data_IF_699638189445
#
_entry.id   IF_699638189445
#
_cell.length_a   1.000
_cell.length_b   1.000
_cell.length_c   1.000
_cell.angle_alpha   90.00
_cell.angle_beta   90.00
_cell.angle_gamma   90.00
#
_symmetry.space_group_name_H-M   'P 1'
#
loop_
_entity.id
_entity.type
_entity.pdbx_description
1 polymer ?
#
# COMPACT_ATOMS: atom_id res chain seq x y z
N UNK A 1 12.43 20.66 0.21
CA UNK A 1 13.58 21.03 -0.86
C UNK A 1 12.96 22.20 -1.45
N UNK A 2 11.52 22.01 -1.95
CA UNK A 2 10.58 22.97 -2.73
C UNK A 2 11.04 24.29 -2.32
N UNK A 3 10.24 24.20 -1.06
CA UNK A 3 10.15 25.32 -0.45
C UNK A 3 11.33 26.52 -0.18
N UNK A 4 12.39 25.88 0.09
CA UNK A 4 13.47 26.38 -0.05
C UNK A 4 14.49 26.72 -1.48
N UNK A 5 14.03 26.54 -2.03
CA UNK A 5 14.19 27.11 -3.66
C UNK A 5 13.54 28.15 -3.99
N UNK A 6 11.88 28.24 -3.57
CA UNK A 6 11.03 28.96 -3.92
C UNK A 6 11.25 30.53 -2.62
N UNK A 7 12.13 30.16 -1.40
CA UNK A 7 12.27 31.17 -0.52
C UNK A 7 13.39 32.53 -1.24
N UNK A 8 14.54 31.31 -1.86
CA UNK A 8 15.36 32.32 -2.92
C UNK A 8 14.74 32.56 -3.83
N UNK A 9 13.91 32.74 -5.17
CA UNK A 9 13.80 33.12 -6.00
C UNK A 9 14.17 32.17 -7.14
N UNK A 10 14.92 31.29 -7.21
CA UNK A 10 15.27 29.73 -7.66
C UNK A 10 14.43 28.84 -8.38
N UNK A 11 13.50 28.82 -7.96
CA UNK A 11 12.36 27.86 -7.87
C UNK A 11 12.35 27.27 -9.65
N UNK A 12 12.11 28.72 -10.66
CA UNK A 12 12.14 29.03 -12.27
C UNK A 12 13.16 27.76 -12.89
N UNK A 13 14.23 27.72 -12.03
CA UNK A 13 15.29 27.32 -12.52
C UNK A 13 15.34 25.77 -13.06
N UNK A 14 14.95 24.65 -11.78
CA UNK A 14 14.88 23.50 -11.96
C UNK A 14 13.47 23.08 -12.17
N UNK A 15 12.42 23.49 -12.42
CA UNK A 15 11.19 23.69 -12.90
C UNK A 15 11.17 23.60 -14.00
N UNK A 16 12.13 24.71 -14.65
CA UNK A 16 11.34 24.19 -16.36
C UNK A 16 12.63 24.16 -17.26
N UNK A 17 12.27 23.26 -18.29
CA UNK A 17 13.88 23.02 -19.31
C UNK A 17 13.94 24.66 -20.39
N UNK A 18 14.53 25.50 -19.01
CA UNK A 18 14.45 26.43 -20.24
C UNK A 18 15.99 26.13 -21.00
N UNK A 19 15.60 25.79 -22.48
CA UNK A 19 16.85 25.77 -23.55
C UNK A 19 17.46 26.73 -23.76
N UNK A 20 18.49 27.43 -23.50
CA UNK A 20 19.07 28.44 -23.13
C UNK A 20 19.41 28.55 -24.64
N UNK A 21 18.45 28.55 -25.87
CA UNK A 21 18.16 28.83 -27.20
C UNK A 21 16.74 29.76 -26.93
N UNK A 22 16.47 30.39 -26.04
CA UNK A 22 15.17 31.03 -25.50
C UNK A 22 15.69 32.43 -25.34
N UNK A 23 16.79 32.59 -24.32
CA UNK A 23 17.77 33.78 -23.82
C UNK A 23 17.42 34.73 -25.11
N UNK A 24 16.92 36.09 -25.43
CA UNK A 24 17.17 36.74 -26.28
C UNK A 24 18.37 37.57 -26.60
N UNK A 25 18.89 37.65 -24.82
CA UNK A 25 19.88 38.35 -24.44
C UNK A 25 20.77 37.99 -24.18
N UNK A 26 22.25 38.06 -23.66
CA UNK A 26 23.60 37.74 -23.49
C UNK A 26 23.56 37.84 -22.26
N UNK A 27 23.24 38.77 -21.57
CA UNK A 27 22.28 39.35 -20.02
C UNK A 27 21.84 38.24 -19.28
N UNK A 28 20.98 38.52 -19.91
CA UNK A 28 19.91 37.28 -19.44
C UNK A 28 20.78 35.76 -19.57
N UNK A 29 21.05 35.37 -19.93
CA UNK A 29 21.97 33.96 -20.67
C UNK A 29 23.26 33.62 -19.35
N UNK A 30 23.13 35.25 -18.56
CA UNK A 30 24.36 34.94 -17.59
C UNK A 30 23.80 35.19 -16.19
N UNK A 31 22.84 35.87 -16.86
CA UNK A 31 21.92 35.84 -14.66
C UNK A 31 21.46 34.34 -14.79
N UNK A 32 20.81 34.00 -15.86
CA UNK A 32 20.17 32.28 -15.62
C UNK A 32 21.49 31.08 -15.74
N UNK A 33 22.49 31.25 -16.09
CA UNK A 33 23.64 30.50 -15.65
C UNK A 33 24.16 30.44 -14.15
N UNK A 34 24.12 31.78 -13.63
CA UNK A 34 24.27 31.98 -11.89
C UNK A 34 23.13 31.92 -11.37
N UNK A 35 22.13 31.87 -11.54
CA UNK A 35 20.79 31.25 -10.77
C UNK A 35 21.20 29.66 -11.31
N UNK A 36 21.48 29.02 -12.21
CA UNK A 36 21.09 27.75 -12.40
C UNK A 36 22.18 27.47 -11.08
N UNK A 37 23.42 27.63 -11.58
CA UNK A 37 24.51 27.23 -10.16
C UNK A 37 24.48 27.36 -8.97
N UNK A 38 23.47 28.25 -8.66
CA UNK A 38 22.94 28.56 -7.41
C UNK A 38 22.09 27.71 -6.81
N UNK A 39 20.94 27.33 -7.69
CA UNK A 39 20.23 26.16 -7.20
C UNK A 39 20.81 24.52 -7.29
N UNK A 40 22.03 24.20 -7.81
CA UNK A 40 22.13 23.49 -8.02
C UNK A 40 23.31 23.01 -6.73
N UNK A 41 24.08 24.27 -6.24
CA UNK A 41 24.37 23.90 -5.26
C UNK A 41 23.53 23.61 -4.11
N UNK A 42 22.78 24.71 -4.28
CA UNK A 42 21.37 24.68 -2.80
C UNK A 42 20.60 23.00 -2.98
N UNK A 43 20.60 22.41 -4.00
CA UNK A 43 20.18 20.63 -4.44
C UNK A 43 20.99 20.31 -3.74
N UNK A 44 22.39 20.08 -4.05
CA UNK A 44 23.67 19.09 -3.78
C UNK A 44 23.55 19.33 -1.93
N UNK A 45 23.38 20.88 -1.23
CA UNK A 45 23.58 20.96 -0.08
C UNK A 45 22.46 20.14 0.78
N UNK A 46 21.00 19.87 0.01
CA UNK A 46 19.83 20.00 0.78
C UNK A 46 19.95 18.23 1.19
N UNK A 47 20.46 17.29 -0.04
CA UNK A 47 20.39 15.91 0.08
C UNK A 47 21.41 15.63 1.00
N UNK A 48 21.45 14.13 1.67
CA UNK A 48 21.97 13.29 2.45
C UNK A 48 22.88 13.26 1.27
N UNK A 49 24.40 12.65 1.85
CA UNK A 49 25.47 12.23 1.02
C UNK A 49 25.21 11.02 0.36
N UNK A 50 24.13 10.18 0.95
CA UNK A 50 24.19 8.78 0.14
C UNK A 50 23.49 8.82 -0.89
N UNK A 51 23.60 10.33 -1.78
CA UNK A 51 21.98 10.32 -2.72
C UNK A 51 23.13 11.38 -4.08
N UNK A 52 24.30 12.07 -3.63
CA UNK A 52 24.68 12.85 -4.21
C UNK A 52 25.49 11.69 -5.45
N UNK A 53 25.50 10.64 -5.69
CA UNK A 53 26.04 9.53 -6.92
C UNK A 53 24.77 10.00 -7.65
N UNK A 54 23.75 10.39 -7.50
CA UNK A 54 22.23 10.28 -8.73
C UNK A 54 22.55 11.93 -9.29
N UNK A 55 22.83 13.12 -8.60
CA UNK A 55 23.28 14.36 -8.85
C UNK A 55 24.72 14.89 -9.60
N UNK A 56 25.80 13.76 -9.12
CA UNK A 56 26.96 13.72 -9.48
C UNK A 56 27.19 14.38 -10.97
N UNK A 57 26.68 13.89 -11.74
CA UNK A 57 27.23 14.29 -13.44
C UNK A 57 26.02 15.27 -13.87
N UNK A 58 25.33 15.98 -13.06
CA UNK A 58 24.20 16.90 -13.73
C UNK A 58 24.82 18.31 -13.40
N UNK A 59 24.87 19.30 -14.36
CA UNK A 59 25.66 20.12 -14.78
C UNK A 59 24.56 20.95 -14.51
N UNK A 60 23.42 21.04 -14.72
CA UNK A 60 22.52 22.13 -14.58
C UNK A 60 21.03 21.85 -13.33
N UNK A 61 20.98 22.97 -12.63
CA UNK A 61 19.53 22.55 -11.72
C UNK A 61 18.79 22.06 -12.14
N UNK A 62 18.48 21.76 -13.19
CA UNK A 62 17.23 21.28 -13.68
C UNK A 62 17.64 19.86 -14.21
N UNK A 63 19.06 19.69 -14.58
CA UNK A 63 19.21 18.10 -14.94
C UNK A 63 19.28 17.17 -13.71
N UNK A 64 19.49 17.97 -12.52
CA UNK A 64 20.09 17.23 -10.92
C UNK A 64 18.33 17.53 -10.14
N UNK A 65 17.66 18.48 -10.32
CA UNK A 65 16.21 17.95 -10.19
C UNK A 65 15.58 16.47 -10.73
N UNK A 66 15.19 16.91 -12.17
CA UNK A 66 14.92 15.86 -12.86
C UNK A 66 15.55 14.31 -12.51
N UNK A 67 16.58 14.51 -12.26
CA UNK A 67 17.26 13.17 -11.78
C UNK A 67 16.93 12.55 -10.33
N UNK A 68 16.99 13.64 -9.46
CA UNK A 68 16.08 13.32 -8.04
C UNK A 68 14.45 12.51 -8.54
N UNK A 69 13.87 13.70 -8.83
CA UNK A 69 12.56 13.61 -9.23
C UNK A 69 12.47 12.14 -10.05
N UNK A 70 12.86 11.59 -11.10
CA UNK A 70 12.73 10.31 -11.56
C UNK A 70 13.47 9.71 -10.96
N UNK A 71 14.00 9.55 -9.62
CA UNK A 71 14.79 8.34 -8.86
C UNK A 71 13.71 8.19 -7.69
N UNK A 72 13.07 9.79 -7.13
CA UNK A 72 12.13 9.48 -5.84
C UNK A 72 10.95 9.62 -6.15
N UNK A 73 10.46 9.89 -7.76
CA UNK A 73 9.27 9.69 -8.57
C UNK A 73 8.65 8.23 -7.60
N UNK A 74 7.88 8.63 -6.78
CA UNK A 74 6.89 7.24 -6.31
C UNK A 74 6.31 6.72 -7.68
N UNK A 75 5.68 6.49 -8.61
CA UNK A 75 5.25 6.57 -10.42
C UNK A 75 6.62 5.54 -10.76
N UNK A 76 7.52 5.39 -10.53
CA UNK A 76 8.33 4.14 -11.08
C UNK A 76 7.89 2.99 -11.47
N UNK A 77 7.92 2.95 -12.68
CA UNK A 77 7.68 1.16 -13.20
C UNK A 77 8.12 0.04 -12.37
N UNK A 78 9.05 0.56 -11.65
CA UNK A 78 9.54 -0.82 -10.62
C UNK A 78 8.83 -0.60 -9.25
N UNK A 79 8.46 0.48 -9.10
CA UNK A 79 7.64 0.53 -7.72
C UNK A 79 6.18 0.34 -8.18
N UNK A 80 5.88 0.68 -8.98
CA UNK A 80 3.91 0.23 -9.43
C UNK A 80 3.87 -1.18 -9.56
N UNK A 81 5.07 -1.80 -10.02
CA UNK A 81 5.40 -3.50 -10.43
C UNK A 81 5.40 -4.22 -8.89
N UNK A 82 6.21 -3.39 -7.97
CA UNK A 82 6.91 -3.83 -6.77
C UNK A 82 5.28 -3.57 -6.07
N UNK A 83 4.23 -2.70 -5.71
CA UNK A 83 3.23 -2.39 -5.05
C UNK A 83 2.51 -3.66 -5.94
N UNK A 84 2.02 -3.73 -7.20
CA UNK A 84 1.36 -4.56 -7.93
C UNK A 84 1.26 -6.27 -7.42
N UNK A 85 2.87 -6.56 -7.17
CA UNK A 85 3.12 -7.91 -7.28
C UNK A 85 2.23 -7.86 -5.99
N UNK A 86 2.68 -7.17 -4.69
CA UNK A 86 2.85 -7.45 -3.53
C UNK A 86 0.88 -7.79 -3.05
N UNK A 87 0.49 -6.42 -4.12
CA UNK A 87 -1.15 -6.34 -3.89
C UNK A 87 -1.62 -8.30 -4.43
N UNK A 88 -1.00 -8.36 -5.16
CA UNK A 88 -1.71 -9.60 -5.90
C UNK A 88 -1.16 -10.94 -5.45
N UNK A 89 -0.08 -11.08 -4.36
CA UNK A 89 0.22 -12.21 -3.88
C UNK A 89 -0.07 -12.28 -2.49
N UNK A 90 -0.54 -10.89 -1.93
CA UNK A 90 -0.48 -11.30 -0.30
C UNK A 90 -1.65 -12.08 -0.34
N UNK A 91 -1.77 -12.84 0.96
CA UNK A 91 -2.34 -14.17 1.30
C UNK A 91 -2.32 -13.74 2.56
N UNK A 92 -3.89 -14.51 3.44
CA UNK A 92 -4.32 -14.46 4.62
C UNK A 92 -3.81 -15.58 5.17
N UNK A 93 -2.40 -15.78 6.03
CA UNK A 93 -2.73 -16.85 6.90
C UNK A 93 -3.46 -17.20 8.34
N UNK A 94 -3.42 -18.44 8.30
CA UNK A 94 -5.30 -19.23 9.09
C UNK A 94 -4.77 -18.74 10.35
N UNK A 95 -5.60 -18.10 11.22
CA UNK A 95 -5.94 -17.82 12.61
C UNK A 95 -5.09 -15.59 13.04
N UNK A 96 -5.23 -15.85 11.65
CA UNK A 96 -4.78 -14.11 11.87
C UNK A 96 -6.38 -13.16 11.23
N UNK A 97 -6.58 -12.28 12.14
CA UNK A 97 -7.92 -11.33 12.11
C UNK A 97 -8.33 -11.18 11.11
N UNK A 98 -9.02 -11.55 9.97
CA UNK A 98 -9.83 -10.77 8.36
C UNK A 98 -9.35 -9.27 8.71
N UNK A 99 -9.94 -8.12 9.67
CA UNK A 99 -9.85 -6.55 9.55
C UNK A 99 -8.24 -6.93 9.39
N UNK A 100 -7.62 -7.17 9.72
CA UNK A 100 -6.25 -7.11 9.43
C UNK A 100 -6.12 -7.09 8.41
N UNK A 101 -5.94 -7.94 7.56
CA UNK A 101 -5.98 -8.37 6.48
C UNK A 101 -6.68 -7.64 5.68
N UNK A 102 -8.06 -7.34 5.59
CA UNK A 102 -8.77 -6.18 4.78
C UNK A 102 -7.88 -4.53 5.11
N UNK A 103 -7.47 -4.79 6.00
CA UNK A 103 -6.94 -3.06 6.36
C UNK A 103 -5.29 -3.25 5.78
N UNK A 104 -4.91 -4.09 5.18
CA UNK A 104 -3.72 -4.97 4.68
C UNK A 104 -3.37 -4.52 3.13
N UNK A 105 -4.78 -4.82 2.69
CA UNK A 105 -5.37 -5.20 1.31
C UNK A 105 -5.28 -3.26 1.01
N UNK A 106 -6.42 -2.89 2.11
CA UNK A 106 -6.63 -1.24 1.30
C UNK A 106 -4.94 0.03 1.57
N UNK A 107 -4.54 -0.84 2.80
CA UNK A 107 -3.56 0.04 2.51
C UNK A 107 -2.20 0.11 0.73
N UNK A 108 -2.56 -1.19 0.46
CA UNK A 108 -1.80 -1.23 -0.52
C UNK A 108 -2.48 -0.65 -2.10
N UNK A 109 -3.71 -0.74 -1.87
CA UNK A 109 -4.80 0.01 -3.10
C UNK A 109 -4.56 1.08 -2.52
N UNK A 110 -4.57 1.99 -1.42
CA UNK A 110 -3.67 3.80 -1.43
C UNK A 110 -2.40 3.51 -1.33
N UNK A 111 -1.38 3.31 -1.24
CA UNK A 111 -0.12 3.03 -2.03
C UNK A 111 -0.19 2.89 -3.74
N UNK A 112 -0.57 1.81 -3.71
CA UNK A 112 -1.09 2.16 -6.03
C UNK A 112 -1.53 3.24 -6.36
N UNK A 113 -2.40 3.66 -5.71
CA UNK A 113 -3.22 5.04 -5.81
C UNK A 113 -2.11 6.52 -6.01
N UNK A 114 -1.33 6.33 -4.50
CA UNK A 114 -0.92 7.38 -4.28
C UNK A 114 0.62 7.11 -6.06
N UNK A 115 1.02 6.02 -6.50
CA UNK A 115 1.86 6.11 -7.23
C UNK A 115 1.00 6.17 -8.94
N UNK A 116 -0.11 6.70 -8.78
CA UNK A 116 -0.70 6.91 -9.67
C UNK A 116 -1.28 5.46 -11.08
N UNK A 117 -1.52 4.24 -10.29
CA UNK A 117 -1.67 3.32 -10.44
C UNK A 117 -3.01 2.48 -9.59
N UNK A 118 -4.09 3.58 -9.94
CA UNK A 118 -5.16 3.00 -9.41
C UNK A 118 -5.45 1.61 -9.29
N UNK A 119 -6.65 1.16 -8.26
CA UNK A 119 -6.54 -0.42 -8.35
C UNK A 119 -8.45 -0.12 -8.51
N UNK A 120 -8.86 -1.09 -9.35
CA UNK A 120 -10.45 -0.90 -9.58
C UNK A 120 -11.14 -1.44 -8.27
N UNK A 121 -12.46 -1.16 -8.04
CA UNK A 121 -13.15 -1.81 -6.85
C UNK A 121 -13.54 -3.30 -7.16
N UNK A 122 -13.56 -3.91 -8.44
CA UNK A 122 -13.76 -5.22 -8.78
C UNK A 122 -12.63 -5.79 -8.50
N UNK A 123 -11.36 -5.42 -8.98
CA UNK A 123 -10.00 -5.72 -8.67
C UNK A 123 -9.77 -6.44 -7.30
N UNK A 124 -10.22 -5.00 -6.21
CA UNK A 124 -9.76 -5.15 -4.70
C UNK A 124 -10.30 -6.45 -4.64
N UNK A 125 -11.98 -6.59 -4.65
CA UNK A 125 -13.00 -7.20 -4.21
C UNK A 125 -12.53 -8.63 -4.56
N UNK A 126 -11.97 -9.11 -5.73
CA UNK A 126 -11.30 -10.16 -6.21
C UNK A 126 -10.50 -10.61 -5.55
N UNK A 127 -8.87 -9.74 -5.70
CA UNK A 127 -7.98 -10.18 -4.46
C UNK A 127 -8.33 -10.03 -2.96
N UNK A 128 -9.14 -9.48 -2.14
CA UNK A 128 -9.81 -10.08 -1.26
C UNK A 128 -10.16 -11.38 -1.00
N UNK A 129 -11.08 -11.95 -2.00
CA UNK A 129 -11.48 -13.24 -1.90
C UNK A 129 -10.65 -14.22 -2.08
N UNK A 130 -9.63 -14.09 -3.43
CA UNK A 130 -8.82 -14.79 -3.80
C UNK A 130 -7.61 -15.38 -2.83
N UNK A 131 -7.35 -14.21 -1.71
CA UNK A 131 -6.29 -14.19 -0.84
C UNK A 131 -6.59 -14.51 0.62
N UNK A 132 -7.86 -14.82 0.65
CA UNK A 132 -8.83 -15.33 2.01
C UNK A 132 -7.52 -17.04 2.54
N UNK A 133 -8.02 -17.40 3.25
CA UNK A 133 -7.45 -18.51 4.11
C UNK A 133 -8.55 -19.72 3.45
N UNK A 134 -7.78 -20.99 3.62
CA UNK A 134 -9.12 -21.80 3.22
C UNK A 134 -10.24 -21.84 4.06
N UNK A 135 -10.00 -21.74 5.28
CA UNK A 135 -10.65 -21.72 6.24
C UNK A 135 -12.38 -20.79 5.96
N UNK A 136 -12.27 -20.07 4.92
CA UNK A 136 -13.41 -19.03 4.63
C UNK A 136 -13.99 -19.36 3.01
N UNK A 137 -13.57 -20.68 2.43
CA UNK A 137 -14.07 -20.87 1.15
C UNK A 137 -15.62 -21.35 0.78
N UNK A 138 -16.18 -21.29 2.06
CA UNK A 138 -17.48 -22.00 2.69
C UNK A 138 -17.97 -20.13 1.98
N UNK A 139 -18.15 -19.26 2.46
CA UNK A 139 -18.10 -17.85 2.38
C UNK A 139 -18.07 -17.49 0.97
N UNK A 140 -16.73 -17.65 0.42
CA UNK A 140 -16.48 -17.39 -1.06
C UNK A 140 -17.17 -17.99 -1.78
N UNK A 141 -17.83 -19.33 -1.74
CA UNK A 141 -18.35 -20.21 -2.71
C UNK A 141 -19.83 -19.67 -2.57
N UNK A 142 -20.14 -19.17 -1.53
CA UNK A 142 -21.66 -18.20 -1.45
C UNK A 142 -21.70 -17.06 -1.66
N UNK A 143 -21.00 -16.19 -1.66
CA UNK A 143 -20.94 -14.83 -2.78
C UNK A 143 -20.63 -15.31 -4.12
N UNK A 144 -19.97 -16.02 -4.21
CA UNK A 144 -19.72 -16.43 -5.62
C UNK A 144 -21.36 -16.69 -6.55
N UNK A 145 -22.07 -17.82 -5.77
CA UNK A 145 -23.35 -18.02 -6.26
C UNK A 145 -24.69 -17.18 -6.15
N UNK A 146 -24.27 -15.64 -5.56
CA UNK A 146 -25.37 -15.16 -4.81
C UNK A 146 -25.32 -13.76 -5.64
N UNK A 147 -24.03 -13.49 -6.70
CA UNK A 147 -24.09 -11.89 -6.64
C UNK A 147 -23.68 -12.00 -8.15
N UNK A 148 -25.08 -10.36 -9.01
CA UNK A 148 -24.83 -10.28 -10.06
C UNK A 148 -23.66 -9.19 -10.00
N UNK A 149 -22.81 -8.82 -9.18
CA UNK A 149 -21.80 -7.95 -8.64
C UNK A 149 -21.78 -8.10 -7.23
N UNK A 150 -20.11 -7.83 -6.69
CA UNK A 150 -19.86 -8.11 -5.22
C UNK A 150 -19.24 -6.54 -5.12
N UNK A 151 -19.80 -5.94 -4.00
CA UNK A 151 -19.20 -4.73 -3.73
C UNK A 151 -18.42 -4.69 -2.70
N UNK A 152 -17.47 -3.96 -2.52
CA UNK A 152 -16.28 -3.94 -1.05
C UNK A 152 -16.93 -3.88 0.06
N UNK A 153 -17.96 -3.39 0.29
CA UNK A 153 -19.01 -2.97 1.29
C UNK A 153 -19.35 -4.32 1.95
N UNK A 154 -20.09 -5.11 1.20
CA UNK A 154 -20.71 -6.29 1.18
C UNK A 154 -19.91 -6.98 1.50
N UNK A 155 -18.56 -7.53 0.65
CA UNK A 155 -18.08 -8.76 0.86
C UNK A 155 -17.31 -8.53 2.24
N UNK A 156 -16.47 -7.31 2.72
CA UNK A 156 -16.20 -6.62 3.80
C UNK A 156 -16.94 -6.95 5.15
N UNK A 157 -18.35 -6.53 4.88
CA UNK A 157 -19.52 -6.40 6.02
C UNK A 157 -19.77 -8.50 6.21
N UNK A 158 -20.03 -8.98 5.57
CA UNK A 158 -19.99 -10.78 5.40
C UNK A 158 -18.83 -11.11 6.12
N UNK A 159 -17.84 -10.97 5.47
CA UNK A 159 -16.17 -11.32 5.86
C UNK A 159 -15.99 -11.11 7.47
N UNK A 160 -16.67 -9.89 8.25
CA UNK A 160 -16.81 -9.46 9.91
C UNK A 160 -17.67 -10.25 10.49
N UNK A 161 -18.83 -10.70 9.83
CA UNK A 161 -19.69 -10.67 10.64
C UNK A 161 -19.16 -12.88 10.46
N UNK A 162 -18.68 -13.10 9.76
CA UNK A 162 -18.40 -14.62 9.35
C UNK A 162 -17.01 -15.01 10.84
N UNK A 163 -16.00 -13.53 10.83
CA UNK A 163 -15.08 -13.46 11.71
C UNK A 163 -15.36 -13.45 13.11
N UNK A 164 -16.58 -12.70 13.47
CA UNK A 164 -16.94 -12.84 14.96
C UNK A 164 -17.79 -14.03 15.02
N UNK A 165 -18.58 -14.72 14.37
CA UNK A 165 -19.22 -15.98 14.43
C UNK A 165 -18.32 -16.94 14.60
N UNK A 166 -17.00 -17.18 13.88
CA UNK A 166 -16.07 -18.15 14.46
C UNK A 166 -15.50 -17.99 15.82
N UNK A 167 -14.74 -16.29 15.52
CA UNK A 167 -14.35 -16.37 17.18
C UNK A 167 -15.48 -16.88 18.13
N UNK A 168 -16.92 -16.77 18.48
CA UNK A 168 -17.94 -17.15 18.99
C UNK A 168 -17.49 -18.90 19.22
N UNK A 169 -17.33 -19.53 18.26
CA UNK A 169 -17.75 -21.08 17.84
C UNK A 169 -16.14 -21.75 18.70
N UNK A 170 -14.76 -20.99 18.45
CA UNK A 170 -13.81 -21.68 18.60
C UNK A 170 -13.54 -21.31 20.32
N UNK A 171 -14.34 -20.58 21.25
CA UNK A 171 -14.20 -19.97 22.41
C UNK A 171 -15.11 -21.38 23.61
N UNK A 172 -15.68 -22.53 23.06
CA UNK A 172 -16.86 -23.35 23.42
C UNK A 172 -15.63 -24.35 24.16
N UNK A 173 -14.90 -24.96 24.23
CA UNK A 173 -14.39 -26.48 24.57
C UNK A 173 -13.37 -26.28 25.29
N UNK A 174 -13.44 -26.03 26.53
CA UNK A 174 -13.27 -26.43 27.72
C UNK A 174 -14.32 -25.98 28.94
N UNK A 175 -15.19 -27.01 28.90
CA UNK A 175 -16.15 -27.57 29.26
C UNK A 175 -16.31 -29.03 29.84
N UNK A 176 -15.39 -30.04 30.03
CA UNK A 176 -15.52 -31.42 29.79
C UNK A 176 -16.48 -31.74 31.57
N UNK A 177 -17.47 -31.80 31.02
CA UNK A 177 -18.30 -32.23 31.71
C UNK A 177 -17.53 -34.34 31.97
N UNK A 178 -17.76 -33.89 33.18
CA UNK A 178 -16.82 -35.32 34.18
C UNK A 178 -18.17 -35.78 34.98
N UNK A 179 -19.39 -36.25 33.77
CA UNK A 179 -20.26 -37.33 34.18
C UNK A 179 -19.65 -38.86 34.26
N UNK A 180 -19.44 -38.77 35.53
CA UNK A 180 -19.05 -40.01 36.29
C UNK A 180 -20.74 -40.56 37.03
N UNK A 181 -21.02 -41.44 35.74
CA UNK A 181 -21.76 -42.79 35.68
C UNK A 181 -21.40 -43.83 37.05
N UNK A 182 -22.13 -43.97 38.26
CA UNK A 182 -22.30 -45.16 39.05
C UNK A 182 -23.22 -45.34 39.08
N UNK A 183 -22.87 -46.66 38.52
CA UNK A 183 -23.80 -47.64 38.34
C UNK A 183 -23.75 -48.86 39.87
N UNK A 184 -24.30 -48.90 40.52
CA UNK A 184 -24.56 -49.44 41.46
C UNK A 184 -25.81 -50.39 41.93
N UNK A 185 -25.67 -51.73 41.94
CA UNK A 185 -26.18 -52.55 41.94
C UNK A 185 -27.42 -53.59 42.18
N UNK A 186 -28.64 -53.90 41.96
CA UNK A 186 -30.00 -54.51 42.06
C UNK A 186 -29.92 -54.73 43.50
N UNK A 187 -31.05 -54.68 44.17
CA UNK A 187 -31.35 -56.24 45.28
C UNK A 187 -33.15 -56.09 45.00
N UNK A 188 -33.55 -57.47 45.08
CA UNK A 188 -34.98 -57.75 44.93
C UNK A 188 -35.58 -57.40 46.67
N UNK A 189 -36.36 -57.04 46.96
CA UNK A 189 -37.40 -58.22 47.72
C UNK A 189 -39.00 -57.87 47.28
N UNK A 190 -39.56 -58.84 47.19
CA UNK A 190 -41.19 -58.98 47.07
C UNK A 190 -41.62 -59.13 48.16
N UNK A 191 -42.08 -58.69 49.14
CA UNK A 191 -43.74 -59.20 49.55
C UNK A 191 -44.47 -57.79 50.57
#
# INVERSE_FOLDING_TARGET
MPMVLEERDLWEVPSVEVKLEHCINVMDQSTFKSKSRKALAIICLAIEDSQLPLVRSAIVAYEAWSRLEGHYEKNSLANKLFLRRRFFTTMMDEGVAVLEHINKLKTLAEQLDAVGAPVSEDDLVITLLGSLSDSYQFLITALESRAESLSWELVTSRLMHEDMKRKEQGGGVDGSAHGQGQAFMTSNHSK
#
